data_IF_627882672017
#
_entry.id   IF_627882672017
#
_cell.length_a   1.000
_cell.length_b   1.000
_cell.length_c   1.000
_cell.angle_alpha   90.00
_cell.angle_beta   90.00
_cell.angle_gamma   90.00
#
_symmetry.space_group_name_H-M   'P 1'
#
loop_
_entity.id
_entity.type
_entity.pdbx_description
1 polymer ?
#
# COMPACT_ATOMS: atom_id res chain seq x y z
N UNK A 1 -15.54 4.92 -2.66
CA UNK A 1 -15.28 6.52 -2.93
C UNK A 1 -15.01 6.86 -4.50
N UNK A 2 -15.97 7.63 -4.70
CA UNK A 2 -15.67 7.78 -6.82
C UNK A 2 -14.07 8.28 -6.87
N UNK A 3 -13.35 7.31 -7.16
CA UNK A 3 -11.62 7.46 -7.29
C UNK A 3 -11.29 6.56 -8.62
N UNK A 4 -9.85 7.35 -8.41
CA UNK A 4 -9.73 6.30 -9.52
C UNK A 4 -8.87 5.50 -9.85
N UNK A 5 -9.88 4.30 -8.65
CA UNK A 5 -9.52 2.68 -8.70
C UNK A 5 -10.43 2.55 -9.35
N UNK A 6 -12.13 2.98 -9.25
CA UNK A 6 -13.24 2.58 -10.13
C UNK A 6 -12.83 3.00 -11.47
N UNK A 7 -12.65 1.87 -12.32
CA UNK A 7 -12.08 2.28 -13.73
C UNK A 7 -13.35 1.49 -14.40
N UNK A 8 -14.45 1.11 -13.94
CA UNK A 8 -15.44 0.31 -15.02
C UNK A 8 -16.24 1.59 -15.82
N UNK A 9 -15.93 1.26 -17.13
CA UNK A 9 -16.72 2.02 -18.36
C UNK A 9 -15.74 3.47 -18.46
N UNK A 10 -14.89 3.52 -18.20
CA UNK A 10 -13.79 5.02 -18.13
C UNK A 10 -13.32 4.08 -19.70
N UNK A 11 -13.07 5.56 -20.05
CA UNK A 11 -12.05 5.32 -21.34
C UNK A 11 -11.14 6.33 -21.65
N UNK A 12 -10.29 6.26 -22.87
CA UNK A 12 -8.96 6.84 -23.23
C UNK A 12 -7.65 6.04 -22.78
N UNK A 13 -7.73 5.10 -21.71
CA UNK A 13 -6.58 4.11 -21.46
C UNK A 13 -5.78 3.48 -22.39
N UNK A 14 -6.54 3.46 -23.91
CA UNK A 14 -5.57 3.32 -24.67
C UNK A 14 -5.90 1.20 -24.75
N UNK A 15 -4.98 0.43 -25.70
CA UNK A 15 -5.49 -0.84 -26.06
C UNK A 15 -3.93 -1.36 -25.02
N UNK A 16 -4.76 -2.71 -24.27
CA UNK A 16 -4.12 -3.69 -23.27
C UNK A 16 -3.04 -4.08 -23.60
N UNK A 17 -1.76 -3.84 -23.33
CA UNK A 17 -0.60 -4.60 -24.20
C UNK A 17 0.05 -5.27 -22.97
N UNK A 18 0.08 -6.68 -22.51
CA UNK A 18 0.60 -7.51 -21.70
C UNK A 18 2.03 -7.90 -22.66
N UNK A 19 2.79 -8.19 -21.24
CA UNK A 19 4.45 -8.34 -21.24
C UNK A 19 4.60 -9.71 -21.62
N UNK A 20 5.49 -10.46 -22.59
CA UNK A 20 5.63 -11.64 -22.95
C UNK A 20 6.65 -12.36 -22.18
N UNK A 21 6.56 -13.36 -21.46
CA UNK A 21 6.72 -13.90 -20.01
C UNK A 21 6.98 -13.02 -18.96
N UNK A 22 6.22 -12.35 -19.06
CA UNK A 22 6.15 -11.30 -17.56
C UNK A 22 6.74 -12.05 -16.41
N UNK A 23 7.48 -11.63 -15.87
CA UNK A 23 7.77 -11.90 -14.35
C UNK A 23 7.04 -11.80 -13.05
N UNK A 24 7.08 -12.45 -12.45
CA UNK A 24 6.45 -12.71 -11.09
C UNK A 24 6.88 -11.00 -10.11
N UNK A 25 7.84 -10.36 -10.67
CA UNK A 25 8.22 -9.14 -9.75
C UNK A 25 9.27 -8.48 -11.04
N UNK A 26 9.12 -7.02 -11.12
CA UNK A 26 10.42 -6.71 -12.31
C UNK A 26 11.34 -6.51 -11.31
N UNK A 27 11.15 -5.75 -10.60
CA UNK A 27 12.10 -5.67 -9.18
C UNK A 27 12.43 -5.83 -8.25
N UNK A 28 13.65 -6.55 -7.79
CA UNK A 28 13.96 -7.12 -5.75
C UNK A 28 13.11 -6.63 -5.03
N UNK A 29 12.65 -5.29 -5.22
CA UNK A 29 11.54 -4.28 -3.99
C UNK A 29 10.64 -4.84 -3.51
N UNK A 30 10.22 -5.14 -5.07
CA UNK A 30 8.64 -5.86 -5.39
C UNK A 30 8.20 -7.06 -4.25
N UNK A 31 8.74 -7.95 -4.70
CA UNK A 31 8.56 -8.98 -3.80
C UNK A 31 8.68 -8.84 -1.96
N UNK A 32 9.67 -7.75 -2.18
CA UNK A 32 9.66 -6.95 -0.52
C UNK A 32 8.48 -6.71 -0.03
N UNK A 33 7.69 -5.80 -1.06
CA UNK A 33 6.61 -4.51 -0.66
C UNK A 33 5.58 -5.52 -0.70
N UNK A 34 5.21 -6.48 -1.37
CA UNK A 34 4.13 -7.70 -0.59
C UNK A 34 4.56 -8.60 0.19
N UNK A 35 5.75 -8.93 0.71
CA UNK A 35 6.45 -9.92 1.65
C UNK A 35 5.93 -9.02 2.91
N UNK A 36 5.75 -7.75 2.95
CA UNK A 36 5.82 -6.68 4.27
C UNK A 36 4.28 -6.21 4.37
N UNK A 37 4.32 -6.17 3.29
CA UNK A 37 2.19 -6.09 3.49
C UNK A 37 1.58 -7.22 4.66
N UNK A 38 1.68 -8.29 3.71
CA UNK A 38 1.28 -9.68 4.21
C UNK A 38 1.74 -9.51 5.65
N UNK A 39 2.65 -9.66 5.86
CA UNK A 39 3.42 -9.56 7.69
C UNK A 39 2.77 -8.44 8.62
N UNK A 40 2.90 -7.50 7.87
CA UNK A 40 1.53 -6.74 8.43
C UNK A 40 0.14 -6.86 8.77
N UNK A 41 -0.54 -7.41 7.57
CA UNK A 41 -1.57 -7.64 7.89
C UNK A 41 -1.69 -8.75 9.14
N UNK A 42 -0.63 -9.70 8.96
CA UNK A 42 -1.02 -10.46 10.25
C UNK A 42 -0.85 -10.12 11.57
N UNK A 43 -0.67 -8.56 11.74
CA UNK A 43 -0.31 -8.18 13.27
C UNK A 43 -1.85 -8.09 13.31
N UNK A 44 -3.15 -8.04 12.35
CA UNK A 44 -4.54 -8.10 13.25
C UNK A 44 -4.95 -6.54 13.48
N UNK A 45 -4.05 -5.00 12.83
CA UNK A 45 -4.27 -4.02 13.45
C UNK A 45 -5.54 -3.81 12.59
N UNK A 46 -6.05 -3.92 11.30
CA UNK A 46 -6.85 -3.57 10.97
C UNK A 46 -7.27 -4.29 9.60
N UNK A 47 -8.94 -4.64 9.56
CA UNK A 47 -9.38 -5.29 8.19
C UNK A 47 -9.16 -5.19 7.33
N UNK A 48 -8.90 -6.49 5.93
CA UNK A 48 -8.69 -6.39 4.72
C UNK A 48 -9.08 -5.26 3.71
N UNK A 49 -10.76 -4.92 4.27
CA UNK A 49 -11.81 -3.62 3.38
C UNK A 49 -10.72 -2.44 4.10
N UNK A 50 -10.11 -1.87 5.36
CA UNK A 50 -9.08 -0.82 5.13
C UNK A 50 -8.34 -1.08 4.54
N UNK A 51 -7.55 -1.94 4.43
CA UNK A 51 -6.13 -2.00 3.37
C UNK A 51 -6.41 -1.63 1.87
N UNK A 52 -8.05 -2.03 1.68
CA UNK A 52 -8.18 -1.58 0.05
C UNK A 52 -8.76 0.09 0.16
N UNK A 53 -9.36 0.51 1.24
CA UNK A 53 -9.67 1.97 1.61
C UNK A 53 -8.03 2.29 1.19
N UNK A 54 -7.05 2.33 2.17
CA UNK A 54 -6.05 2.76 1.69
C UNK A 54 -5.82 3.14 0.89
N UNK A 55 -5.65 2.59 -0.05
CA UNK A 55 -5.14 1.93 -1.93
C UNK A 55 -6.02 3.01 -2.39
N UNK A 56 -7.38 2.95 -2.18
CA UNK A 56 -8.37 3.80 -2.66
C UNK A 56 -8.22 5.58 -2.39
N UNK A 57 -7.45 5.68 -1.54
CA UNK A 57 -7.82 7.12 -1.05
C UNK A 57 -6.30 8.07 -0.93
N UNK A 58 -5.17 7.35 -2.32
CA UNK A 58 -4.07 7.54 -2.42
C UNK A 58 -4.38 8.80 -3.34
N UNK A 59 -3.89 10.06 -3.94
CA UNK A 59 -4.52 11.04 -4.95
C UNK A 59 -4.36 10.56 -6.30
N UNK A 60 -5.36 10.94 -7.00
CA UNK A 60 -5.45 10.70 -8.42
C UNK A 60 -4.36 10.75 -9.08
N UNK A 61 -3.16 11.31 -8.87
CA UNK A 61 -1.68 11.95 -9.59
C UNK A 61 -1.14 10.87 -9.38
N UNK A 62 -1.33 10.28 -7.94
CA UNK A 62 -0.37 9.11 -7.50
C UNK A 62 -0.59 8.16 -8.09
N UNK A 63 -2.14 7.85 -7.87
CA UNK A 63 -2.62 6.46 -8.00
C UNK A 63 -2.61 5.80 -9.99
N UNK A 64 -2.44 6.87 -10.57
CA UNK A 64 -2.53 6.50 -11.86
C UNK A 64 -0.95 6.61 -12.41
N UNK A 65 0.13 7.14 -11.65
CA UNK A 65 1.36 7.31 -11.97
C UNK A 65 2.21 6.26 -10.91
N UNK A 66 1.97 5.22 -10.45
CA UNK A 66 2.29 4.53 -9.75
C UNK A 66 2.04 2.97 -10.06
N UNK A 67 3.18 2.18 -9.84
CA UNK A 67 2.89 1.00 -10.29
C UNK A 67 2.51 -0.31 -9.22
N UNK A 68 2.15 -1.58 -9.96
CA UNK A 68 1.30 -1.57 -8.74
C UNK A 68 1.61 -2.03 -7.15
N UNK A 69 3.05 -2.29 -7.05
CA UNK A 69 3.20 -2.66 -5.84
C UNK A 69 4.06 -1.49 -5.13
N UNK A 70 4.21 -0.14 -5.88
CA UNK A 70 3.65 1.36 -5.15
C UNK A 70 2.54 1.63 -4.47
N UNK A 71 1.80 1.43 -5.38
CA UNK A 71 0.40 1.63 -4.50
C UNK A 71 -0.16 0.30 -3.48
N UNK A 72 0.88 -0.70 -3.54
CA UNK A 72 0.61 -1.18 -1.76
C UNK A 72 1.53 -0.61 -0.95
N UNK A 73 2.75 0.10 -1.39
CA UNK A 73 3.98 0.28 0.18
C UNK A 73 3.09 1.65 0.66
N UNK A 74 3.04 2.60 -0.15
CA UNK A 74 1.98 3.55 -0.04
C UNK A 74 0.97 3.53 0.91
N UNK A 75 -0.03 2.83 0.51
CA UNK A 75 -0.90 2.55 0.90
C UNK A 75 -0.60 1.64 2.88
N UNK A 76 0.29 1.05 2.36
CA UNK A 76 0.79 0.16 4.08
C UNK A 76 0.92 1.37 4.92
N UNK A 77 2.47 2.28 4.31
CA UNK A 77 3.15 3.55 5.18
C UNK A 77 1.84 4.44 5.36
N UNK A 78 0.78 4.62 4.84
CA UNK A 78 -0.32 5.79 5.67
C UNK A 78 -0.95 4.82 6.97
N UNK A 79 -1.59 3.32 7.22
CA UNK A 79 -1.51 2.29 7.78
C UNK A 79 -0.57 2.38 9.25
N UNK A 80 0.54 1.99 8.66
CA UNK A 80 1.05 2.25 9.85
C UNK A 80 1.77 3.70 10.87
N UNK A 81 1.74 4.90 10.02
CA UNK A 81 1.38 5.52 10.92
C UNK A 81 0.11 6.09 11.23
N UNK A 82 -0.94 5.10 10.73
CA UNK A 82 -2.22 5.42 11.19
C UNK A 82 -2.61 4.98 12.91
N UNK A 83 -2.07 3.79 12.64
CA UNK A 83 -2.28 2.70 13.69
C UNK A 83 -0.91 3.23 14.54
N UNK A 84 0.31 4.34 15.01
CA UNK A 84 1.44 4.29 15.43
C UNK A 84 2.37 3.47 15.24
N UNK A 85 2.48 2.24 14.90
CA UNK A 85 3.30 1.19 14.60
C UNK A 85 4.74 1.68 14.29
N UNK A 86 4.67 2.68 13.17
CA UNK A 86 5.58 3.04 12.44
C UNK A 86 5.40 5.25 13.08
N UNK A 87 6.38 5.50 13.45
CA UNK A 87 6.35 7.27 13.42
C UNK A 87 6.57 7.88 12.11
N UNK A 88 6.00 8.56 11.55
CA UNK A 88 6.76 9.69 10.06
C UNK A 88 7.72 9.80 10.52
N UNK A 89 8.41 10.44 11.44
CA UNK A 89 9.85 10.84 11.66
C UNK A 89 10.52 9.71 11.22
N UNK A 90 10.40 8.17 11.57
CA UNK A 90 11.10 6.72 11.53
C UNK A 90 10.99 6.66 10.33
N UNK A 91 9.59 6.73 9.70
CA UNK A 91 9.30 6.76 7.98
C UNK A 91 10.59 7.30 7.10
N UNK A 92 10.50 8.36 7.30
CA UNK A 92 11.20 9.50 6.43
C UNK A 92 12.89 9.30 6.28
N UNK A 93 13.29 8.82 8.23
CA UNK A 93 14.52 8.55 8.31
C UNK A 93 14.99 7.16 7.81
N UNK A 94 14.31 5.89 7.99
CA UNK A 94 14.69 5.00 7.45
C UNK A 94 15.02 4.04 9.16
N UNK A 95 14.97 5.09 9.84
CA UNK A 95 15.89 4.34 11.09
C UNK A 95 14.58 4.42 12.47
N UNK A 96 14.65 3.28 12.74
CA UNK A 96 13.83 2.59 14.30
C UNK A 96 14.30 3.88 15.35
N UNK A 97 13.51 4.91 15.92
CA UNK A 97 14.08 5.33 16.75
C UNK A 97 13.15 5.20 18.01
N UNK A 98 12.44 4.79 18.29
CA UNK A 98 10.85 4.53 19.23
C UNK A 98 11.19 3.00 19.52
N UNK A 99 10.56 2.57 20.79
CA UNK A 99 9.97 1.21 21.18
C UNK A 99 8.69 0.97 20.38
N UNK A 100 8.81 -0.14 19.81
CA UNK A 100 7.36 -0.37 19.08
C UNK A 100 6.23 -0.39 19.94
N UNK A 101 5.10 0.52 19.75
CA UNK A 101 3.95 0.07 20.55
C UNK A 101 3.33 -1.30 20.19
N UNK A 102 2.84 -2.03 21.13
CA UNK A 102 2.04 -3.31 21.47
C UNK A 102 1.18 -3.10 20.19
N UNK A 103 1.04 -4.15 19.18
CA UNK A 103 -0.21 -3.86 18.62
C UNK A 103 -1.80 -4.15 19.58
N UNK A 104 -2.58 -3.04 19.37
CA UNK A 104 -3.90 -3.33 20.32
C UNK A 104 -5.19 -3.72 19.58
N UNK A 105 -5.43 -4.38 19.78
CA UNK A 105 -6.90 -4.31 18.97
C UNK A 105 -7.96 -3.67 19.42
N UNK A 106 -7.92 -2.79 19.98
CA UNK A 106 -8.80 -2.09 20.81
C UNK A 106 -9.45 -0.91 20.07
N UNK A 107 -8.73 -0.14 18.90
CA UNK A 107 -9.04 0.95 18.57
C UNK A 107 -9.99 0.85 16.94
N UNK A 108 -10.65 -0.06 16.93
CA UNK A 108 -11.45 -0.42 15.87
C UNK A 108 -13.23 0.28 16.01
#
# INVERSE_FOLDING_TARGET
MNGPHDLGGQMGFGPVAPEQDEPQYHAAWEARAMGVTLACGALGCWPLDEGRFARESLHPAIYYNATYYEIWIRALESLLVKYGLVSAGELASGRGRSRPRAPSATDA
#
